data_IF_461976169451
#
_entry.id   IF_461976169451
#
_cell.length_a   1.000
_cell.length_b   1.000
_cell.length_c   1.000
_cell.angle_alpha   90.00
_cell.angle_beta   90.00
_cell.angle_gamma   90.00
#
_symmetry.space_group_name_H-M   'P 1'
#
loop_
_entity.id
_entity.type
_entity.pdbx_description
1 polymer ?
#
# COMPACT_ATOMS: atom_id res chain seq x y z
N UNK A 1 -22.87 34.64 41.34
CA UNK A 1 -23.53 33.67 41.46
C UNK A 1 -24.03 33.18 40.34
N UNK A 2 -23.77 32.73 38.93
CA UNK A 2 -24.87 32.46 38.03
C UNK A 2 -24.55 30.27 38.04
N UNK A 3 -25.39 30.06 38.28
CA UNK A 3 -25.05 27.94 38.41
C UNK A 3 -25.64 27.71 36.67
N UNK A 4 -24.61 27.08 36.03
CA UNK A 4 -24.15 26.31 34.96
C UNK A 4 -24.58 24.91 35.27
N UNK A 5 -26.00 24.65 35.44
CA UNK A 5 -26.23 23.32 35.28
C UNK A 5 -26.20 22.63 33.95
N UNK A 6 -25.68 22.22 33.27
CA UNK A 6 -25.98 20.72 32.58
C UNK A 6 -26.93 19.84 32.73
N UNK A 7 -27.83 19.41 32.26
CA UNK A 7 -28.59 18.23 32.54
C UNK A 7 -28.16 17.08 32.33
N UNK A 8 -27.93 16.52 33.44
CA UNK A 8 -27.73 15.25 33.69
C UNK A 8 -28.72 14.25 32.91
N UNK A 9 -28.96 14.75 31.56
CA UNK A 9 -30.84 13.93 30.91
C UNK A 9 -30.68 12.47 30.84
N UNK A 10 -30.40 11.30 32.13
CA UNK A 10 -31.33 10.38 31.66
C UNK A 10 -30.73 9.28 30.69
N UNK A 11 -29.94 8.30 31.59
CA UNK A 11 -29.52 7.06 31.01
C UNK A 11 -30.83 6.70 31.28
N UNK A 12 -31.82 6.21 30.42
CA UNK A 12 -32.70 5.42 30.47
C UNK A 12 -32.80 3.82 30.88
N UNK A 13 -32.93 3.88 32.60
CA UNK A 13 -33.14 2.85 33.43
C UNK A 13 -33.20 1.61 32.33
N UNK A 14 -34.46 1.58 30.82
CA UNK A 14 -34.84 0.33 30.43
C UNK A 14 -34.08 -0.05 29.50
N UNK A 15 -32.79 0.60 29.20
CA UNK A 15 -32.33 0.32 28.31
C UNK A 15 -31.27 -0.74 28.31
N UNK A 16 -30.80 -0.34 29.87
CA UNK A 16 -29.67 -1.61 30.70
C UNK A 16 -30.54 -3.08 30.43
N UNK A 17 -31.48 -2.70 30.72
CA UNK A 17 -32.43 -4.32 30.94
C UNK A 17 -32.24 -4.54 29.48
N UNK A 18 -32.21 -4.39 28.15
CA UNK A 18 -32.47 -4.89 27.26
C UNK A 18 -31.26 -5.23 26.46
N UNK A 19 -30.25 -4.69 27.19
CA UNK A 19 -29.03 -5.72 27.31
C UNK A 19 -28.24 -6.80 27.93
N UNK A 20 -29.01 -7.12 28.55
CA UNK A 20 -28.93 -8.59 29.86
C UNK A 20 -29.43 -9.22 29.03
N UNK A 21 -28.57 -10.48 28.83
CA UNK A 21 -29.46 -11.70 28.07
C UNK A 21 -29.94 -12.16 29.12
N UNK A 22 -31.00 -12.88 28.42
CA UNK A 22 -31.46 -14.16 29.63
C UNK A 22 -31.22 -14.92 30.50
N UNK A 23 -31.33 -14.85 31.59
CA UNK A 23 -30.67 -15.90 32.44
C UNK A 23 -30.51 -17.31 31.90
N UNK A 24 -29.19 -17.81 32.01
CA UNK A 24 -28.76 -19.11 31.89
C UNK A 24 -28.01 -19.11 30.25
N UNK A 25 -27.53 -17.88 29.54
CA UNK A 25 -26.67 -18.07 29.06
C UNK A 25 -25.18 -17.33 29.23
N UNK A 26 -24.48 -17.69 29.66
CA UNK A 26 -22.90 -17.57 30.27
C UNK A 26 -22.39 -16.90 28.45
N UNK A 27 -22.11 -15.56 28.46
CA UNK A 27 -21.90 -14.86 27.78
C UNK A 27 -19.97 -15.32 27.41
N UNK A 28 -20.06 -16.15 26.48
CA UNK A 28 -18.49 -16.41 26.46
C UNK A 28 -17.35 -15.20 26.38
N UNK A 29 -16.86 -15.09 27.07
CA UNK A 29 -15.99 -14.03 27.28
C UNK A 29 -14.85 -13.90 25.91
N UNK A 30 -14.31 -15.36 25.64
CA UNK A 30 -14.03 -15.25 24.56
C UNK A 30 -14.24 -14.96 23.22
N UNK A 31 -15.95 -14.98 23.09
CA UNK A 31 -16.32 -14.12 21.76
C UNK A 31 -16.23 -12.56 21.40
N UNK A 32 -15.94 -11.65 22.56
CA UNK A 32 -15.70 -10.60 23.05
C UNK A 32 -14.32 -10.32 22.68
N UNK A 33 -13.11 -10.79 22.79
CA UNK A 33 -11.91 -10.62 22.25
C UNK A 33 -11.85 -10.33 20.72
N UNK A 34 -10.98 -8.85 20.34
CA UNK A 34 -10.51 -8.48 19.23
C UNK A 34 -10.38 -9.86 18.64
N UNK A 35 -10.81 -10.43 17.30
CA UNK A 35 -10.12 -11.08 16.54
C UNK A 35 -8.64 -10.99 16.07
N UNK A 36 -7.36 -11.00 16.59
CA UNK A 36 -5.95 -10.77 16.13
C UNK A 36 -5.91 -11.59 15.48
N UNK A 37 -5.44 -11.47 14.73
CA UNK A 37 -5.18 -12.41 13.21
C UNK A 37 -4.42 -13.09 13.63
N UNK A 38 -4.02 -14.68 13.82
CA UNK A 38 -2.75 -14.79 13.98
C UNK A 38 -1.21 -14.60 13.21
N UNK A 39 -0.60 -14.89 13.69
CA UNK A 39 0.70 -14.40 12.81
C UNK A 39 0.73 -15.68 11.45
N UNK A 40 0.60 -16.55 11.41
CA UNK A 40 0.57 -17.55 10.31
C UNK A 40 -0.54 -17.17 9.14
N UNK A 41 -1.66 -16.49 9.78
CA UNK A 41 -2.85 -16.13 8.65
C UNK A 41 -2.06 -14.71 7.99
N UNK A 42 -1.21 -13.30 8.89
CA UNK A 42 -0.71 -12.52 7.82
C UNK A 42 0.30 -12.99 6.67
N UNK A 43 1.33 -14.07 7.51
CA UNK A 43 2.40 -14.55 6.84
C UNK A 43 1.84 -14.76 4.85
N UNK A 44 0.62 -15.75 5.68
CA UNK A 44 -0.06 -16.07 4.08
C UNK A 44 -0.42 -15.21 3.50
N UNK A 45 -1.23 -14.01 3.71
CA UNK A 45 -1.58 -13.29 3.47
C UNK A 45 -0.51 -12.07 2.55
N UNK A 46 0.24 -12.20 3.11
CA UNK A 46 1.86 -11.39 2.56
C UNK A 46 2.34 -12.76 1.41
N UNK A 47 1.97 -13.45 1.83
CA UNK A 47 2.83 -14.33 0.26
C UNK A 47 1.72 -14.34 -0.40
N UNK A 48 0.56 -14.57 -0.45
CA UNK A 48 -0.62 -14.49 -1.22
C UNK A 48 -0.26 -13.40 -2.49
N UNK A 49 -0.41 -12.15 -1.55
CA UNK A 49 -0.40 -10.56 -2.23
C UNK A 49 0.89 -10.31 -3.00
N UNK A 50 2.01 -10.53 -2.42
CA UNK A 50 3.29 -10.59 -3.39
C UNK A 50 3.41 -11.26 -4.05
N UNK A 51 2.83 -13.04 -4.06
CA UNK A 51 3.00 -14.12 -5.32
C UNK A 51 1.88 -12.94 -6.67
N UNK A 52 0.80 -12.95 -6.19
CA UNK A 52 0.00 -11.87 -7.23
C UNK A 52 0.45 -11.14 -7.51
N UNK A 53 1.50 -9.93 -6.85
CA UNK A 53 1.84 -8.77 -7.65
C UNK A 53 3.13 -9.18 -8.64
N UNK A 54 3.16 -9.86 -8.32
CA UNK A 54 4.58 -11.15 -9.23
C UNK A 54 3.96 -11.34 -10.48
N UNK A 55 3.22 -11.89 -10.20
CA UNK A 55 2.45 -12.40 -11.64
C UNK A 55 1.95 -11.42 -12.10
N UNK A 56 1.20 -10.07 -11.85
CA UNK A 56 0.38 -9.23 -12.57
C UNK A 56 2.08 -8.32 -13.46
N UNK A 57 3.04 -8.21 -12.05
CA UNK A 57 4.25 -7.97 -13.15
C UNK A 57 4.64 -8.15 -14.49
N UNK A 58 4.56 -9.28 -14.67
CA UNK A 58 5.05 -10.45 -16.23
C UNK A 58 4.02 -10.01 -17.25
N UNK A 59 2.42 -9.21 -16.36
CA UNK A 59 1.49 -8.91 -17.37
C UNK A 59 2.06 -7.24 -17.59
N UNK A 60 3.00 -7.10 -18.87
CA UNK A 60 3.73 -5.65 -19.42
C UNK A 60 2.76 -5.21 -20.60
N UNK A 61 2.26 -3.98 -20.49
CA UNK A 61 1.66 -2.91 -21.42
C UNK A 61 3.02 -2.56 -22.22
N UNK A 62 3.90 -1.83 -20.98
CA UNK A 62 4.66 -0.70 -22.03
C UNK A 62 6.26 -1.65 -21.14
N UNK A 63 7.50 -1.24 -21.21
CA UNK A 63 8.44 -1.28 -21.22
C UNK A 63 9.51 -0.43 -21.94
N UNK A 64 10.55 0.00 -20.30
CA UNK A 64 11.48 0.63 -21.39
C UNK A 64 13.07 0.02 -20.61
N UNK A 65 13.97 0.84 -21.81
CA UNK A 65 15.13 0.08 -21.81
C UNK A 65 16.25 -0.21 -20.37
N UNK A 66 16.37 0.80 -19.31
CA UNK A 66 16.47 0.67 -17.85
C UNK A 66 15.69 -0.24 -17.16
N UNK A 67 14.82 -0.88 -17.25
CA UNK A 67 13.61 -1.87 -16.63
C UNK A 67 12.48 -1.05 -15.95
N UNK A 68 12.21 0.14 -16.42
CA UNK A 68 10.98 0.82 -16.27
C UNK A 68 9.78 -0.02 -17.57
N UNK A 69 8.85 -0.33 -16.25
CA UNK A 69 7.87 -0.80 -17.49
C UNK A 69 6.21 -0.32 -16.68
N UNK A 70 5.42 -0.44 -17.96
CA UNK A 70 4.18 -0.16 -17.18
C UNK A 70 3.33 -1.67 -17.15
N UNK A 71 2.80 -2.24 -16.15
CA UNK A 71 2.35 -3.23 -15.67
C UNK A 71 0.14 -3.33 -15.66
N UNK A 72 -0.23 -4.70 -15.76
CA UNK A 72 -1.54 -4.92 -15.62
C UNK A 72 -1.76 -4.42 -14.39
N UNK A 73 -1.38 -3.43 -13.45
CA UNK A 73 -1.65 -3.01 -11.89
C UNK A 73 -1.05 -3.95 -10.89
N UNK A 74 0.38 -4.44 -11.48
CA UNK A 74 0.86 -5.57 -10.11
C UNK A 74 1.17 -4.48 -9.22
N UNK A 75 1.05 -3.15 -8.65
CA UNK A 75 1.16 -2.49 -7.17
C UNK A 75 0.22 -2.74 -6.71
N UNK A 76 -0.84 -3.07 -7.37
CA UNK A 76 -2.35 -2.82 -6.79
C UNK A 76 -2.87 -4.15 -5.70
N UNK A 77 -2.19 -5.10 -5.50
CA UNK A 77 -2.58 -6.27 -4.27
C UNK A 77 -1.06 -5.72 -3.09
N UNK A 78 -0.05 -5.39 -3.36
CA UNK A 78 1.01 -4.17 -2.15
C UNK A 78 -0.08 -3.33 -1.75
N UNK A 79 -0.23 -2.47 -2.36
CA UNK A 79 -1.36 -0.81 -2.31
C UNK A 79 -2.47 -1.61 -0.98
N UNK A 80 -3.14 -2.75 -1.70
CA UNK A 80 -4.55 -3.13 -1.08
C UNK A 80 -3.69 -3.64 0.19
N UNK A 81 -2.92 -4.57 0.40
CA UNK A 81 -2.57 -4.85 1.49
C UNK A 81 -2.37 -4.11 2.69
N UNK A 82 -1.07 -2.62 2.01
CA UNK A 82 -1.20 -2.09 2.98
C UNK A 82 -1.92 -1.36 3.62
N UNK A 83 -3.23 -1.18 2.70
CA UNK A 83 -4.33 -0.16 3.51
C UNK A 83 -5.57 -1.23 4.21
N UNK A 84 -5.22 -2.89 3.97
CA UNK A 84 -5.60 -3.36 4.78
C UNK A 84 -5.33 -3.92 6.15
N UNK A 85 -3.69 -4.08 6.10
CA UNK A 85 -3.33 -4.61 7.28
C UNK A 85 -2.54 -3.41 8.15
N UNK A 86 -2.29 -2.01 7.61
CA UNK A 86 -1.81 -0.81 8.04
C UNK A 86 -0.49 -1.03 7.16
N UNK A 87 0.67 0.47 7.96
CA UNK A 87 1.90 0.20 7.54
C UNK A 87 3.00 -0.60 7.73
N UNK A 88 2.82 -1.47 9.31
CA UNK A 88 4.03 -2.23 9.13
C UNK A 88 3.85 -3.34 8.33
N UNK A 89 3.05 -4.11 8.50
CA UNK A 89 2.62 -5.06 7.02
C UNK A 89 2.52 -4.71 6.16
N UNK A 90 2.21 -3.91 5.31
CA UNK A 90 2.58 -3.06 4.32
C UNK A 90 3.94 -2.61 3.74
N UNK A 91 4.86 -2.06 4.68
CA UNK A 91 5.70 -1.50 4.39
C UNK A 91 7.01 -3.22 4.03
N UNK A 92 6.67 -3.88 5.10
CA UNK A 92 7.16 -4.82 5.39
C UNK A 92 6.94 -6.01 4.15
N UNK A 93 5.73 -6.23 3.67
CA UNK A 93 5.21 -7.11 2.51
C UNK A 93 5.56 -5.96 0.67
N UNK A 94 6.04 -4.83 0.99
CA UNK A 94 6.11 -3.93 0.01
C UNK A 94 7.66 -4.20 -0.53
N UNK A 95 8.33 -3.70 0.40
CA UNK A 95 9.71 -4.39 0.70
C UNK A 95 10.16 -5.79 -0.25
N UNK A 96 9.46 -7.02 0.71
CA UNK A 96 9.78 -8.44 -0.03
C UNK A 96 9.56 -8.10 -1.12
N UNK A 97 8.41 -7.90 -1.45
CA UNK A 97 7.68 -7.40 -3.22
C UNK A 97 9.44 -6.68 -4.14
N UNK A 98 9.61 -5.75 -3.71
CA UNK A 98 10.75 -5.26 -3.89
C UNK A 98 11.62 -6.08 -4.09
N UNK A 99 12.37 -6.65 -2.88
CA UNK A 99 13.07 -7.98 -3.11
C UNK A 99 12.86 -9.27 -4.16
N UNK A 100 11.64 -9.43 -4.44
CA UNK A 100 10.90 -10.58 -5.26
C UNK A 100 11.57 -9.83 -6.79
N UNK A 101 10.94 -8.28 -6.66
CA UNK A 101 10.99 -8.14 -8.51
C UNK A 101 13.06 -7.63 -8.62
N UNK A 102 13.89 -7.74 -7.58
CA UNK A 102 15.26 -7.68 -7.83
C UNK A 102 15.74 -9.14 -8.32
N UNK A 103 15.19 -10.35 -7.73
CA UNK A 103 15.15 -11.60 -7.93
C UNK A 103 14.98 -11.96 -9.71
N UNK A 104 13.97 -11.60 -10.06
CA UNK A 104 13.15 -11.36 -11.55
C UNK A 104 13.38 -10.85 -12.50
N UNK A 105 13.35 -9.56 -12.39
CA UNK A 105 14.07 -8.64 -13.08
C UNK A 105 15.26 -7.78 -12.65
N UNK A 106 16.00 -8.21 -12.37
CA UNK A 106 17.44 -7.44 -11.90
C UNK A 106 18.19 -6.58 -13.04
N UNK A 107 18.16 -5.32 -12.64
CA UNK A 107 19.08 -4.51 -13.52
C UNK A 107 19.82 -3.91 -11.95
N UNK A 108 21.21 -3.99 -12.18
CA UNK A 108 22.42 -4.00 -11.14
C UNK A 108 23.18 -2.76 -12.03
N UNK A 109 23.46 -1.96 -11.21
CA UNK A 109 24.62 -1.32 -11.94
C UNK A 109 25.33 -0.66 -10.75
N UNK A 110 24.88 -0.41 -9.39
CA UNK A 110 25.16 0.11 -8.15
C UNK A 110 24.71 -0.67 -6.94
N UNK A 111 25.02 -1.00 -5.72
CA UNK A 111 24.69 -1.28 -4.93
C UNK A 111 23.94 -0.76 -4.36
N UNK A 112 24.20 0.39 -3.78
CA UNK A 112 23.49 1.84 -3.27
C UNK A 112 21.93 1.73 -4.55
N UNK A 113 22.34 1.80 -5.86
CA UNK A 113 21.35 2.32 -6.76
C UNK A 113 20.27 0.67 -6.21
N UNK A 114 20.65 -0.85 -6.27
CA UNK A 114 19.63 -1.68 -6.15
C UNK A 114 18.97 -1.40 -4.69
N UNK A 115 19.48 -0.84 -3.57
CA UNK A 115 18.40 -0.39 -2.24
C UNK A 115 17.90 0.60 -2.95
N UNK A 116 17.74 1.35 -3.70
CA UNK A 116 16.66 2.78 -4.12
C UNK A 116 15.81 1.82 -4.78
N UNK A 117 16.27 1.32 -5.60
CA UNK A 117 15.23 0.84 -6.77
C UNK A 117 14.25 0.04 -6.80
N UNK A 118 15.01 -1.14 -5.68
CA UNK A 118 14.13 -2.54 -5.00
C UNK A 118 13.36 -2.55 -4.15
N UNK A 119 14.09 -2.79 -2.71
CA UNK A 119 13.58 -2.61 -1.30
C UNK A 119 12.96 -1.19 -0.71
N UNK A 120 13.37 0.09 -1.00
CA UNK A 120 13.35 1.13 -0.71
C UNK A 120 12.48 1.54 -1.77
N UNK A 121 11.98 2.05 -3.05
CA UNK A 121 10.76 2.00 -3.54
C UNK A 121 9.58 1.31 -3.43
N UNK A 122 10.09 -0.19 -4.25
CA UNK A 122 8.88 -0.60 -3.58
C UNK A 122 7.94 -0.63 -2.69
N UNK A 123 8.79 -0.49 -1.36
CA UNK A 123 8.81 -0.31 0.04
C UNK A 123 7.99 0.82 0.37
N UNK A 124 7.99 1.62 -0.43
CA UNK A 124 7.24 3.16 -0.01
C UNK A 124 5.92 3.08 -0.34
N UNK A 125 5.24 1.70 -1.00
CA UNK A 125 3.71 1.55 -1.77
C UNK A 125 3.35 1.38 -0.33
N UNK A 126 4.23 0.60 0.97
CA UNK A 126 3.49 0.54 2.16
C UNK A 126 3.20 1.51 2.63
N UNK A 127 3.51 2.54 2.23
CA UNK A 127 2.83 4.19 2.94
C UNK A 127 1.70 4.74 3.01
N UNK A 128 1.06 3.78 1.92
CA UNK A 128 -0.37 3.51 1.70
C UNK A 128 -1.20 3.16 3.05
N UNK A 129 -0.58 2.55 3.96
CA UNK A 129 -1.27 2.06 5.14
C UNK A 129 -1.42 3.21 6.30
N UNK A 130 -0.95 3.96 6.19
CA UNK A 130 -0.98 5.14 7.29
C UNK A 130 -2.72 5.78 6.80
N UNK A 131 -2.81 5.56 5.41
CA UNK A 131 -3.72 6.61 5.22
C UNK A 131 -5.41 5.55 4.84
N UNK A 132 -5.41 4.52 5.50
CA UNK A 132 -6.56 3.14 5.61
C UNK A 132 -8.12 3.79 5.22
N UNK A 133 -8.17 4.87 5.85
CA UNK A 133 -9.22 5.54 5.94
C UNK A 133 -9.77 6.57 4.53
N UNK A 134 -8.48 6.68 3.73
CA UNK A 134 -8.48 7.41 2.88
C UNK A 134 -7.71 6.69 2.26
N UNK A 135 -7.90 5.74 0.93
CA UNK A 135 -7.28 4.97 0.31
C UNK A 135 -6.93 5.59 -1.01
N UNK A 136 -7.63 6.66 -1.87
CA UNK A 136 -6.99 7.18 -2.90
C UNK A 136 -5.91 8.11 -2.66
N UNK A 137 -5.73 8.56 -1.16
CA UNK A 137 -4.82 9.62 -1.00
C UNK A 137 -3.52 8.25 -0.39
N UNK A 138 -3.61 7.28 -0.17
CA UNK A 138 -2.99 6.03 0.42
C UNK A 138 -1.96 5.82 -0.64
N UNK A 139 -2.70 5.02 -1.61
CA UNK A 139 -2.29 4.92 -3.44
C UNK A 139 -1.23 6.31 -3.92
N UNK A 140 -1.92 7.51 -3.67
CA UNK A 140 -0.79 8.71 -3.75
C UNK A 140 0.45 8.63 -3.68
N UNK A 141 0.43 8.58 -1.86
CA UNK A 141 1.49 9.16 -1.11
C UNK A 141 2.56 7.42 -1.25
N UNK A 142 1.70 6.54 -1.34
CA UNK A 142 3.08 5.20 -1.81
C UNK A 142 3.75 4.71 -2.90
N UNK A 143 2.63 5.39 -4.11
CA UNK A 143 3.44 5.69 -5.65
C UNK A 143 4.30 6.80 -5.74
N UNK A 144 3.90 8.24 -5.24
CA UNK A 144 5.06 9.03 -4.92
C UNK A 144 5.88 8.65 -4.16
N UNK A 145 5.96 7.92 -3.60
CA UNK A 145 7.22 7.62 -2.53
C UNK A 145 8.09 6.92 -3.19
N UNK A 146 7.77 5.72 -4.21
CA UNK A 146 8.12 5.39 -4.99
C UNK A 146 8.50 6.11 -5.98
N UNK A 147 8.32 6.85 -6.55
CA UNK A 147 8.42 8.07 -8.12
C UNK A 147 9.90 8.67 -7.01
N UNK A 148 10.09 9.04 -6.63
CA UNK A 148 11.32 9.90 -5.26
C UNK A 148 12.36 9.00 -4.98
N UNK A 149 12.09 7.98 -4.81
CA UNK A 149 13.15 6.39 -5.03
C UNK A 149 13.85 6.54 -5.83
N UNK A 150 13.33 6.36 -6.76
CA UNK A 150 13.45 6.23 -8.30
C UNK A 150 14.20 7.30 -8.95
N UNK A 151 13.68 8.33 -8.83
CA UNK A 151 14.04 9.58 -9.14
C UNK A 151 15.27 10.24 -8.82
N UNK A 152 15.63 10.23 -7.29
CA UNK A 152 17.13 10.04 -6.43
C UNK A 152 17.92 8.92 -7.39
N UNK A 153 17.41 7.98 -7.67
CA UNK A 153 18.62 6.79 -8.19
C UNK A 153 18.81 7.39 -9.70
N UNK A 154 18.02 7.51 -10.46
CA UNK A 154 17.89 8.11 -11.70
C UNK A 154 18.97 9.53 -11.90
N UNK A 155 18.93 9.78 -11.18
CA UNK A 155 19.84 11.11 -10.93
C UNK A 155 21.16 10.87 -10.34
N UNK A 156 21.49 10.32 -9.67
CA UNK A 156 22.83 9.43 -9.21
C UNK A 156 23.27 8.62 -10.39
N UNK A 157 22.62 7.63 -10.50
CA UNK A 157 23.54 6.50 -11.07
C UNK A 157 23.01 6.33 -12.63
N UNK A 158 22.45 6.61 -13.02
CA UNK A 158 21.96 6.99 -14.38
C UNK A 158 21.98 8.13 -14.85
N UNK A 159 22.72 9.21 -14.55
CA UNK A 159 22.91 10.56 -15.41
C UNK A 159 23.43 10.23 -16.99
N UNK A 160 24.72 9.41 -17.00
CA UNK A 160 25.18 9.24 -18.52
C UNK A 160 23.90 8.77 -19.10
N UNK A 161 23.23 8.27 -18.71
CA UNK A 161 21.82 7.69 -20.08
C UNK A 161 21.29 9.09 -20.77
N UNK A 162 21.37 10.72 -19.61
CA UNK A 162 20.50 11.60 -20.36
C UNK A 162 21.33 12.30 -21.60
N UNK A 163 20.32 12.00 -22.36
CA UNK A 163 20.78 13.04 -23.78
C UNK A 163 21.76 14.08 -23.56
N UNK A 164 22.83 14.29 -24.69
CA UNK A 164 23.62 15.70 -24.75
C UNK A 164 22.46 16.65 -24.27
N UNK A 165 23.26 17.82 -23.05
CA UNK A 165 23.03 18.88 -23.47
C UNK A 165 21.16 18.77 -22.13
N UNK A 166 21.12 17.63 -21.92
CA UNK A 166 19.99 17.23 -20.77
C UNK A 166 20.21 17.10 -19.75
N UNK A 167 20.02 18.04 -18.35
CA UNK A 167 20.17 18.02 -17.25
C UNK A 167 19.57 16.82 -16.65
N UNK A 168 20.85 15.98 -15.62
CA UNK A 168 20.48 14.55 -15.25
C UNK A 168 18.78 14.22 -14.44
N UNK A 169 18.60 15.68 -13.41
CA UNK A 169 17.19 15.54 -12.97
C UNK A 169 16.51 15.64 -13.74
N UNK A 170 16.02 16.25 -15.41
CA UNK A 170 15.38 16.50 -16.22
C UNK A 170 15.25 14.41 -16.74
N UNK A 171 16.22 14.23 -17.31
CA UNK A 171 15.93 12.87 -17.54
C UNK A 171 15.39 12.14 -16.80
N UNK A 172 15.76 11.80 -15.05
CA UNK A 172 14.98 11.01 -14.24
C UNK A 172 14.19 11.54 -13.91
N UNK A 173 13.70 12.48 -14.09
CA UNK A 173 11.84 13.11 -13.78
C UNK A 173 10.99 12.76 -14.52
N UNK A 174 11.23 13.13 -16.37
CA UNK A 174 10.90 12.08 -17.38
C UNK A 174 10.65 10.81 -17.98
N UNK A 175 12.07 10.03 -17.53
CA UNK A 175 12.04 8.66 -17.36
C UNK A 175 11.17 8.14 -16.39
N UNK A 176 11.16 8.36 -15.12
CA UNK A 176 10.31 7.73 -14.02
C UNK A 176 9.16 8.09 -14.53
N UNK A 177 8.63 9.29 -14.68
CA UNK A 177 7.18 9.76 -14.74
C UNK A 177 6.51 8.90 -15.91
N UNK A 178 7.25 8.16 -16.97
CA UNK A 178 6.33 8.18 -18.28
C UNK A 178 6.10 6.48 -17.89
N UNK A 179 6.34 5.95 -17.19
CA UNK A 179 6.18 4.66 -16.13
C UNK A 179 5.33 4.97 -15.01
N UNK A 180 5.90 5.28 -14.18
CA UNK A 180 5.08 5.26 -12.82
C UNK A 180 3.41 6.57 -12.84
N UNK A 181 3.53 7.23 -13.95
CA UNK A 181 2.35 8.16 -13.58
C UNK A 181 1.21 6.91 -14.89
N UNK A 182 1.15 6.69 -15.86
CA UNK A 182 0.73 5.31 -15.72
C UNK A 182 0.04 3.77 -15.09
N UNK A 183 1.10 3.91 -14.02
CA UNK A 183 0.48 3.09 -13.42
C UNK A 183 0.20 3.14 -12.35
N UNK A 184 0.16 4.69 -11.53
CA UNK A 184 -0.52 5.15 -10.71
C UNK A 184 -1.57 5.21 -10.89
N UNK A 185 -2.44 5.84 -12.76
CA UNK A 185 -3.97 6.16 -12.73
C UNK A 185 -4.47 4.60 -13.10
N UNK A 186 -3.57 3.13 -13.21
CA UNK A 186 -4.00 1.93 -13.33
C UNK A 186 -4.30 2.08 -12.13
N UNK A 187 -3.32 1.92 -11.18
CA UNK A 187 -3.55 1.72 -9.49
C UNK A 187 -4.81 2.14 -8.81
N UNK A 188 -5.19 4.02 -9.01
CA UNK A 188 -6.31 4.53 -8.67
C UNK A 188 -7.54 3.57 -9.63
N UNK A 189 -7.80 4.04 -10.84
CA UNK A 189 -8.55 3.06 -11.27
C UNK A 189 -9.34 1.24 -10.80
N UNK A 190 -8.10 0.91 -10.54
CA UNK A 190 -8.31 -0.75 -9.96
C UNK A 190 -8.91 -0.44 -8.31
N UNK A 191 -8.64 0.31 -7.54
CA UNK A 191 -8.98 0.92 -6.12
C UNK A 191 -10.19 1.46 -6.09
N UNK A 192 -10.26 2.14 -7.31
CA UNK A 192 -11.97 2.89 -7.45
C UNK A 192 -12.64 1.65 -7.60
N UNK A 193 -12.37 0.64 -8.42
CA UNK A 193 -13.53 -0.47 -8.79
C UNK A 193 -13.55 -0.97 -7.72
N UNK A 194 -12.22 -1.52 -6.87
CA UNK A 194 -12.39 -2.42 -5.85
C UNK A 194 -13.67 -1.21 -4.34
N UNK A 195 -13.21 -0.51 -4.73
CA UNK A 195 -14.20 0.46 -3.44
C UNK A 195 -15.10 0.96 -3.28
N UNK A 196 -15.81 0.93 -5.19
CA UNK A 196 -17.13 0.88 -5.12
C UNK A 196 -17.97 -0.57 -5.57
N UNK A 197 -16.74 -1.67 -5.74
CA UNK A 197 -17.80 -3.22 -5.59
C UNK A 197 -18.08 -4.16 -3.78
N UNK A 198 -17.66 -2.79 -2.82
CA UNK A 198 -17.70 -2.95 -1.56
C UNK A 198 -16.51 -3.98 -0.99
N UNK A 199 -15.78 -4.20 -1.73
CA UNK A 199 -14.61 -5.62 -2.11
C UNK A 199 -14.01 -5.21 -0.87
N UNK A 200 -13.17 -4.02 -0.44
CA UNK A 200 -12.64 -2.95 0.19
C UNK A 200 -12.98 -2.87 1.35
N UNK A 201 -14.48 -2.46 1.63
CA UNK A 201 -15.59 -2.60 2.68
C UNK A 201 -15.36 -4.24 3.72
N UNK A 202 -15.51 -5.03 3.22
CA UNK A 202 -15.54 -6.24 3.50
C UNK A 202 -14.26 -6.56 4.03
N UNK A 203 -12.89 -6.19 3.38
CA UNK A 203 -11.64 -6.26 3.96
C UNK A 203 -10.87 -5.23 5.07
N UNK A 204 -11.19 -4.34 4.60
CA UNK A 204 -11.10 -2.97 5.77
C UNK A 204 -11.56 -3.22 7.14
#
# INVERSE_FOLDING_TARGET
MTRLRGPLSAVDPWNLIRVMPAEGKTVNEKSLEPKVSSPTKIIAEVVTFVALATALSYIKVFSLPQGGSVTAGSMVPILWLALRRGPKIGLFAAAVYGLVQLAVEPFIVHPLQVLLDYPLAFGALGLAGFFRNRPFLGVNVGIWGRFLAHFISGVIFFASYAPEGMHPMVYSAIYNGSYILPELAISIYIIFLLHESKLLKIFL
#
